data_IF_278409431581
#
_entry.id   IF_278409431581
#
_cell.length_a   1.000
_cell.length_b   1.000
_cell.length_c   1.000
_cell.angle_alpha   90.00
_cell.angle_beta   90.00
_cell.angle_gamma   90.00
#
_symmetry.space_group_name_H-M   'P 1'
#
loop_
_entity.id
_entity.type
_entity.pdbx_description
1 polymer ?
#
# COMPACT_ATOMS: atom_id res chain seq x y z
N UNK A 1 -12.02 -9.98 0.43
CA UNK A 1 -10.93 -10.45 -0.28
C UNK A 1 -10.61 -8.76 -0.64
N UNK A 2 -8.93 -8.28 -0.08
CA UNK A 2 -7.93 -7.16 -0.77
C UNK A 2 -7.21 -8.01 -1.79
N UNK A 3 -7.90 -7.64 -3.15
CA UNK A 3 -7.20 -7.85 -4.76
C UNK A 3 -7.84 -6.92 -5.46
N UNK A 4 -7.14 -7.53 -7.13
CA UNK A 4 -7.03 -6.88 -7.86
C UNK A 4 -6.41 -5.56 -8.33
N UNK A 5 -5.17 -5.16 -8.94
CA UNK A 5 -4.88 -3.69 -8.94
C UNK A 5 -5.98 -2.98 -9.88
N UNK A 6 -5.71 -1.56 -9.99
CA UNK A 6 -6.44 -1.15 -11.39
C UNK A 6 -6.04 -2.02 -12.24
N UNK A 7 -4.78 -1.72 -13.11
CA UNK A 7 -4.80 -1.87 -14.19
C UNK A 7 -4.95 -3.54 -14.41
N UNK A 8 -5.76 -4.33 -13.78
CA UNK A 8 -6.39 -5.34 -13.96
C UNK A 8 -7.92 -5.65 -14.22
N UNK A 9 -8.42 -4.56 -12.93
CA UNK A 9 -9.82 -4.04 -13.13
C UNK A 9 -10.16 -3.05 -14.67
N UNK A 10 -9.31 -2.35 -15.18
CA UNK A 10 -9.21 -2.31 -16.48
C UNK A 10 -9.18 -2.91 -17.07
N UNK A 11 -8.16 -4.10 -17.50
CA UNK A 11 -8.28 -5.62 -18.31
C UNK A 11 -9.29 -6.01 -18.33
N UNK A 12 -10.11 -6.25 -17.04
CA UNK A 12 -11.09 -6.99 -17.12
C UNK A 12 -12.52 -5.80 -17.36
N UNK A 13 -12.47 -4.72 -17.75
CA UNK A 13 -13.27 -3.55 -18.37
C UNK A 13 -13.05 -3.78 -19.95
N UNK A 14 -11.92 -3.94 -20.36
CA UNK A 14 -11.82 -3.89 -22.07
C UNK A 14 -12.09 -5.44 -22.02
N UNK A 15 -12.10 -6.34 -21.29
CA UNK A 15 -12.27 -7.82 -21.94
C UNK A 15 -13.95 -8.32 -21.71
N UNK A 16 -14.71 -7.71 -20.67
CA UNK A 16 -15.96 -7.83 -20.20
C UNK A 16 -16.67 -6.80 -21.45
N UNK A 17 -16.40 -6.04 -21.94
CA UNK A 17 -17.25 -4.70 -22.53
C UNK A 17 -18.12 -3.64 -21.76
N UNK A 18 -18.16 -4.03 -20.19
CA UNK A 18 -18.79 -3.77 -19.29
C UNK A 18 -18.18 -1.76 -18.88
N UNK A 19 -19.09 -1.21 -18.61
CA UNK A 19 -18.41 -0.06 -18.35
C UNK A 19 -17.45 -0.42 -16.71
N UNK A 20 -17.08 0.79 -16.11
CA UNK A 20 -16.04 0.75 -15.15
C UNK A 20 -16.97 0.30 -14.04
N UNK A 21 -17.90 0.99 -13.97
CA UNK A 21 -19.12 0.77 -12.53
C UNK A 21 -19.63 -0.29 -12.46
N UNK A 22 -20.21 -1.31 -13.51
CA UNK A 22 -20.68 -2.04 -13.77
C UNK A 22 -19.48 -3.53 -13.10
N UNK A 23 -18.13 -3.45 -13.96
CA UNK A 23 -17.11 -4.25 -13.18
C UNK A 23 -17.04 -4.33 -12.18
N UNK A 24 -16.70 -2.82 -11.58
CA UNK A 24 -16.67 -2.82 -9.93
C UNK A 24 -17.39 -3.24 -9.00
N UNK A 25 -18.93 -2.91 -9.28
CA UNK A 25 -20.09 -3.71 -8.86
C UNK A 25 -20.67 -5.01 -8.78
N UNK A 26 -20.22 -5.64 -10.11
CA UNK A 26 -20.10 -7.11 -10.38
C UNK A 26 -18.97 -7.54 -8.86
N UNK A 27 -18.22 -7.35 -8.98
CA UNK A 27 -17.28 -7.23 -7.83
C UNK A 27 -17.32 -7.46 -6.56
N UNK A 28 -17.88 -6.68 -6.60
CA UNK A 28 -18.56 -6.22 -4.94
C UNK A 28 -19.47 -7.02 -4.84
N UNK A 29 -20.56 -7.57 -5.50
CA UNK A 29 -21.00 -8.44 -5.43
C UNK A 29 -20.91 -9.51 -5.43
N UNK A 30 -19.68 -10.50 -6.04
CA UNK A 30 -19.01 -11.51 -6.34
C UNK A 30 -18.45 -11.66 -4.55
N UNK A 31 -17.86 -11.06 -3.50
CA UNK A 31 -17.65 -10.81 -2.41
C UNK A 31 -15.84 -10.16 -2.31
N UNK A 32 -15.71 -9.11 -3.66
CA UNK A 32 -14.48 -8.06 -3.25
C UNK A 32 -14.85 -7.26 -1.97
N UNK A 33 -13.91 -7.57 -0.90
CA UNK A 33 -14.34 -6.49 0.19
C UNK A 33 -13.59 -4.86 -0.19
N UNK A 34 -12.23 -4.85 -0.95
CA UNK A 34 -11.17 -3.65 -1.16
C UNK A 34 -10.67 -4.27 -1.95
N UNK A 35 -9.87 -3.10 -2.84
CA UNK A 35 -9.00 -2.84 -3.71
C UNK A 35 -7.87 -2.32 -2.86
N UNK A 36 -6.30 -3.35 -3.53
CA UNK A 36 -5.23 -2.56 -2.93
C UNK A 36 -4.55 -1.69 -3.81
N UNK A 37 -3.72 -0.70 -3.28
CA UNK A 37 -3.31 0.62 -4.67
C UNK A 37 -1.74 -0.04 -5.10
N UNK A 38 -1.61 -0.85 -5.31
CA UNK A 38 -0.51 -1.62 -6.09
C UNK A 38 -0.76 -1.07 -7.81
N UNK A 39 0.28 -0.66 -8.24
CA UNK A 39 0.58 -0.08 -9.43
C UNK A 39 0.15 1.27 -9.65
N UNK A 40 0.29 2.17 -8.73
CA UNK A 40 0.32 3.43 -8.45
C UNK A 40 1.73 3.86 -9.00
N UNK A 41 2.69 3.64 -8.83
CA UNK A 41 4.03 3.69 -8.32
C UNK A 41 4.04 5.45 -8.39
N UNK A 42 4.65 6.02 -9.03
CA UNK A 42 4.30 7.38 -8.81
C UNK A 42 3.12 8.08 -9.51
N UNK A 43 2.07 8.51 -9.02
CA UNK A 43 1.23 8.90 -9.99
C UNK A 43 1.14 10.22 -10.55
N UNK A 44 2.39 10.42 -11.48
CA UNK A 44 2.45 11.14 -12.58
C UNK A 44 3.12 10.42 -14.40
N UNK A 45 2.38 11.10 -15.42
CA UNK A 45 2.37 10.01 -16.35
C UNK A 45 4.30 9.86 -17.00
N UNK A 46 4.79 10.80 -16.57
CA UNK A 46 6.18 11.07 -16.80
C UNK A 46 6.72 9.82 -16.83
N UNK A 47 6.90 9.23 -14.79
CA UNK A 47 7.37 8.01 -14.38
C UNK A 47 6.65 7.16 -14.61
N UNK A 48 5.12 7.22 -14.93
CA UNK A 48 4.57 5.80 -15.14
C UNK A 48 4.86 5.36 -16.69
N UNK A 49 4.72 6.09 -17.88
CA UNK A 49 5.85 6.28 -19.17
C UNK A 49 6.68 5.62 -19.14
N UNK A 50 7.69 5.88 -17.96
CA UNK A 50 8.83 5.34 -18.34
C UNK A 50 9.07 4.03 -17.49
N UNK A 51 8.48 3.72 -16.67
CA UNK A 51 8.29 2.52 -15.93
C UNK A 51 7.21 1.35 -16.53
N UNK A 52 6.49 2.03 -17.54
CA UNK A 52 5.72 0.48 -18.08
C UNK A 52 4.49 1.19 -19.02
N UNK A 53 4.74 1.11 -20.25
CA UNK A 53 3.42 1.78 -21.26
C UNK A 53 2.56 1.22 -20.74
N UNK A 54 2.22 0.26 -20.20
CA UNK A 54 1.27 -0.84 -20.37
C UNK A 54 0.34 -0.23 -19.16
N UNK A 55 0.75 0.00 -18.09
CA UNK A 55 0.43 0.61 -16.63
C UNK A 55 -1.14 1.90 -16.84
N UNK A 56 -0.83 2.41 -18.17
CA UNK A 56 -1.83 3.49 -18.19
C UNK A 56 -1.14 5.05 -17.61
N UNK A 57 -2.21 5.86 -17.93
CA UNK A 57 -1.85 7.04 -16.82
C UNK A 57 -2.49 6.81 -15.28
N UNK A 58 -1.81 8.13 -15.20
CA UNK A 58 -2.31 8.23 -13.55
C UNK A 58 -3.50 8.54 -13.27
N UNK A 59 -4.35 9.33 -14.04
CA UNK A 59 -6.13 8.99 -14.43
C UNK A 59 -6.51 7.81 -14.34
N UNK A 60 -5.89 7.10 -15.49
CA UNK A 60 -6.59 5.59 -15.37
C UNK A 60 -6.62 5.58 -13.95
N UNK A 61 -5.23 5.18 -13.35
CA UNK A 61 -5.23 4.45 -11.87
C UNK A 61 -6.21 5.25 -10.86
N UNK A 62 -6.16 6.62 -10.87
CA UNK A 62 -7.38 6.83 -9.72
C UNK A 62 -8.37 7.25 -9.96
N UNK A 63 -9.17 7.12 -11.56
CA UNK A 63 -11.05 6.53 -11.87
C UNK A 63 -11.06 5.54 -11.29
N UNK A 64 -10.29 4.42 -11.29
CA UNK A 64 -10.87 3.40 -10.77
C UNK A 64 -10.98 2.93 -8.89
N UNK A 65 -10.11 3.53 -8.36
CA UNK A 65 -10.19 3.84 -7.12
C UNK A 65 -11.42 4.75 -6.69
N UNK A 66 -11.59 5.72 -7.36
CA UNK A 66 -12.72 6.61 -7.04
C UNK A 66 -14.20 5.79 -7.58
N UNK A 67 -14.15 5.13 -8.42
CA UNK A 67 -15.09 4.34 -8.80
C UNK A 67 -15.24 3.39 -7.73
N UNK A 68 -14.24 2.49 -7.26
CA UNK A 68 -14.30 1.88 -5.78
C UNK A 68 -14.85 2.44 -4.73
N UNK A 69 -14.63 3.83 -4.37
CA UNK A 69 -15.33 4.30 -3.29
C UNK A 69 -17.02 4.79 -3.33
N UNK A 70 -17.56 5.18 -4.92
CA UNK A 70 -18.17 5.33 -5.02
C UNK A 70 -19.21 4.40 -4.98
N UNK A 71 -19.15 2.94 -5.43
CA UNK A 71 -20.16 1.98 -5.09
C UNK A 71 -19.74 1.30 -3.92
N UNK A 72 -18.99 1.86 -2.56
CA UNK A 72 -18.50 1.85 -1.50
C UNK A 72 -17.45 0.69 -1.10
N UNK A 73 -16.06 0.48 -1.75
CA UNK A 73 -15.32 -0.22 -1.18
C UNK A 73 -14.71 0.47 -0.78
N UNK A 74 -13.75 0.16 -0.22
CA UNK A 74 -12.66 1.17 0.14
C UNK A 74 -11.37 0.58 -0.51
N UNK A 75 -10.38 1.49 -0.20
CA UNK A 75 -8.97 0.93 -1.27
C UNK A 75 -7.91 1.59 -0.43
N UNK A 76 -6.40 0.81 -0.91
CA UNK A 76 -5.33 1.19 -0.33
C UNK A 76 -4.62 2.94 -1.22
N UNK A 77 -3.50 3.41 -0.87
CA UNK A 77 -2.57 3.88 -1.88
C UNK A 77 -1.08 3.38 -1.48
N UNK A 78 -0.70 3.21 -2.54
CA UNK A 78 0.92 2.99 -3.01
C UNK A 78 1.31 4.36 -3.09
N UNK A 79 2.75 4.34 -2.94
CA UNK A 79 3.69 5.20 -3.49
C UNK A 79 5.27 4.58 -3.71
N UNK A 80 5.73 4.19 -4.79
CA UNK A 80 7.05 3.88 -4.41
C UNK A 80 8.20 4.63 -5.37
N UNK A 81 8.90 5.61 -4.26
CA UNK A 81 10.32 5.62 -4.61
C UNK A 81 11.58 5.42 -5.08
N UNK A 82 12.30 6.09 -6.06
CA UNK A 82 13.69 5.20 -6.69
C UNK A 82 13.30 5.49 -8.07
N UNK A 83 12.10 5.65 -8.69
CA UNK A 83 12.44 5.41 -9.81
C UNK A 83 13.06 6.66 -10.90
N UNK A 84 13.88 7.42 -10.35
CA UNK A 84 14.30 9.16 -10.93
C UNK A 84 13.18 10.65 -10.73
N UNK A 85 11.71 10.24 -10.21
CA UNK A 85 11.17 10.98 -10.01
C UNK A 85 12.06 12.15 -9.01
N UNK A 86 10.61 13.48 -9.29
CA UNK A 86 11.70 14.73 -8.52
C UNK A 86 10.96 14.90 -7.36
N UNK A 87 10.85 15.72 -6.28
CA UNK A 87 10.68 15.77 -4.77
C UNK A 87 9.00 16.31 -5.46
N UNK A 88 9.02 17.31 -6.55
CA UNK A 88 7.60 17.97 -6.59
C UNK A 88 6.51 16.84 -7.04
N UNK A 89 7.34 15.84 -7.85
CA UNK A 89 6.38 14.48 -8.47
C UNK A 89 6.20 13.52 -7.25
N UNK A 90 6.72 13.70 -6.31
CA UNK A 90 6.49 12.92 -4.81
C UNK A 90 4.98 13.94 -3.91
N UNK A 91 5.49 14.79 -4.03
CA UNK A 91 4.74 15.87 -3.95
C UNK A 91 3.00 15.94 -4.08
N UNK A 92 2.64 16.12 -5.96
CA UNK A 92 2.02 15.59 -6.56
C UNK A 92 1.32 14.46 -5.79
N UNK A 93 2.15 13.89 -5.84
CA UNK A 93 1.00 12.21 -5.76
C UNK A 93 0.37 12.02 -4.55
N UNK A 94 1.06 12.78 -3.72
CA UNK A 94 0.35 12.67 -2.01
C UNK A 94 -0.66 13.55 -2.31
N UNK A 95 -0.72 14.78 -2.95
CA UNK A 95 -1.32 15.80 -2.82
C UNK A 95 -3.00 15.07 -3.81
N UNK A 96 -2.85 14.41 -4.90
CA UNK A 96 -3.64 13.55 -5.32
C UNK A 96 -4.38 12.58 -4.56
N UNK A 97 -3.62 12.30 -4.15
CA UNK A 97 -4.60 10.96 -3.21
C UNK A 97 -5.81 11.93 -2.33
N UNK A 98 -5.09 12.96 -1.19
CA UNK A 98 -5.49 13.84 -0.35
C UNK A 98 -6.63 14.50 -1.23
N UNK A 99 -6.41 15.05 -2.23
CA UNK A 99 -7.86 15.76 -2.78
C UNK A 99 -8.99 14.26 -3.54
N UNK A 100 -8.43 13.22 -3.56
CA UNK A 100 -9.33 12.40 -4.02
C UNK A 100 -10.42 12.00 -2.79
N UNK A 101 -9.46 11.84 -1.48
CA UNK A 101 -9.97 10.95 -0.64
C UNK A 101 -10.83 12.11 0.13
N UNK A 102 -10.81 13.73 0.00
CA UNK A 102 -11.58 14.82 0.45
C UNK A 102 -12.81 14.63 -0.79
N UNK A 103 -12.89 14.28 -1.82
CA UNK A 103 -13.50 14.02 -2.84
C UNK A 103 -14.58 12.70 -2.18
N UNK A 104 -13.75 12.09 -1.55
CA UNK A 104 -14.75 10.88 -1.45
C UNK A 104 -15.61 10.81 -0.24
N UNK A 105 -14.94 11.60 1.11
CA UNK A 105 -15.71 12.03 2.16
C UNK A 105 -16.86 13.17 2.00
N UNK A 106 -16.40 14.36 1.15
CA UNK A 106 -17.64 15.27 0.63
C UNK A 106 -18.75 14.55 -0.02
N UNK A 107 -18.66 13.66 -1.01
CA UNK A 107 -19.39 12.74 -1.64
C UNK A 107 -19.95 11.92 -0.13
N UNK A 108 -20.05 11.87 0.84
CA UNK A 108 -20.68 10.92 1.57
C UNK A 108 -20.75 9.68 1.22
N UNK A 109 -19.74 8.87 0.19
CA UNK A 109 -19.94 7.70 -0.15
C UNK A 109 -19.97 6.55 1.00
N UNK A 110 -20.83 5.43 1.13
CA UNK A 110 -20.72 4.49 1.51
C UNK A 110 -19.09 3.88 2.18
N UNK A 111 -18.01 4.40 1.02
CA UNK A 111 -16.46 3.98 1.53
C UNK A 111 -16.34 4.97 2.34
N UNK A 112 -15.11 4.32 3.13
CA UNK A 112 -13.95 5.62 4.01
C UNK A 112 -12.89 5.53 3.38
N UNK A 113 -12.80 5.29 1.70
CA UNK A 113 -11.64 5.53 0.72
C UNK A 113 -10.67 5.09 1.11
N UNK A 114 -9.29 5.77 1.12
CA UNK A 114 -8.27 5.31 1.50
C UNK A 114 -8.12 5.30 3.05
N UNK A 115 -8.40 3.79 2.64
CA UNK A 115 -7.19 3.15 4.87
C UNK A 115 -6.36 3.58 4.93
N UNK A 116 -5.40 2.85 3.57
CA UNK A 116 -3.90 3.16 4.12
C UNK A 116 -3.06 3.59 3.05
N UNK A 117 -2.25 4.89 2.90
CA UNK A 117 -0.91 5.10 2.16
C UNK A 117 0.52 3.85 2.74
N UNK A 118 0.75 3.33 1.54
CA UNK A 118 2.23 2.41 1.81
C UNK A 118 3.49 3.21 0.90
N UNK A 119 4.22 3.85 1.46
CA UNK A 119 5.54 4.30 0.51
C UNK A 119 6.33 2.54 0.40
N UNK A 120 6.70 2.61 -0.39
CA UNK A 120 7.39 1.83 -0.59
C UNK A 120 8.63 2.18 -1.69
N UNK A 121 9.58 1.17 -1.44
CA UNK A 121 11.65 1.75 -2.14
C UNK A 121 11.54 0.86 -3.10
N UNK A 122 11.72 1.35 -4.04
CA UNK A 122 11.83 0.60 -5.53
C UNK A 122 13.26 -0.44 -5.08
N UNK A 123 12.99 -1.74 -6.10
CA UNK A 123 14.07 -2.90 -5.66
C UNK A 123 14.81 -2.83 -7.25
N UNK A 124 16.05 -2.50 -7.42
CA UNK A 124 16.35 -2.33 -8.85
C UNK A 124 16.51 -3.95 -9.41
N UNK A 125 17.33 -4.95 -8.47
CA UNK A 125 17.21 -6.46 -8.48
C UNK A 125 16.79 -7.09 -9.65
N UNK A 126 17.43 -7.87 -10.46
CA UNK A 126 16.21 -8.34 -11.79
C UNK A 126 15.40 -7.53 -12.41
N UNK A 127 15.26 -5.87 -12.45
CA UNK A 127 14.58 -5.66 -13.43
C UNK A 127 15.74 -5.15 -14.66
N UNK A 128 14.58 -4.39 -15.50
CA UNK A 128 15.11 -3.79 -17.09
C UNK A 128 15.61 -1.74 -16.43
N UNK A 129 15.22 -1.65 -15.30
CA UNK A 129 15.71 -0.55 -14.63
C UNK A 129 16.67 -0.27 -14.07
N UNK A 130 18.06 0.39 -13.97
CA UNK A 130 19.26 0.64 -13.51
C UNK A 130 19.14 1.77 -12.74
N UNK A 131 18.55 1.43 -11.65
CA UNK A 131 18.14 2.61 -10.47
C UNK A 131 19.15 2.09 -9.25
N UNK A 132 19.49 3.10 -8.39
CA UNK A 132 20.41 2.77 -6.73
C UNK A 132 19.24 2.47 -5.92
N UNK A 133 19.50 1.74 -4.97
CA UNK A 133 18.55 1.42 -3.73
C UNK A 133 18.41 2.43 -2.92
N UNK A 134 17.71 3.12 -2.66
CA UNK A 134 16.97 4.21 -2.13
C UNK A 134 17.39 4.04 -0.42
N UNK A 135 18.16 4.68 -0.11
CA UNK A 135 18.24 4.83 1.89
C UNK A 135 17.10 4.48 2.83
N UNK A 136 17.44 4.06 4.24
CA UNK A 136 16.47 4.47 5.44
C UNK A 136 15.74 5.56 5.22
N UNK A 137 17.08 6.36 5.74
CA UNK A 137 16.86 8.09 5.59
C UNK A 137 15.88 8.54 4.67
N UNK A 138 16.27 8.31 3.12
CA UNK A 138 15.17 8.61 2.14
C UNK A 138 13.43 8.23 2.22
N UNK A 139 13.51 7.39 2.58
CA UNK A 139 12.38 5.89 2.75
C UNK A 139 11.72 6.78 4.22
N UNK A 140 12.40 6.69 5.19
CA UNK A 140 11.95 7.27 6.72
C UNK A 140 11.20 9.08 6.43
N UNK A 141 11.95 9.72 5.76
CA UNK A 141 11.29 10.89 5.63
C UNK A 141 10.20 11.28 4.76
N UNK A 142 10.31 10.40 3.54
CA UNK A 142 8.63 9.84 3.06
C UNK A 142 7.96 9.48 3.89
N UNK A 143 8.04 8.06 4.66
CA UNK A 143 7.26 8.19 5.91
C UNK A 143 6.44 9.34 6.62
N UNK A 144 7.15 10.43 7.34
CA UNK A 144 6.96 11.05 8.15
C UNK A 144 6.33 12.41 7.06
N UNK A 145 7.05 12.65 5.80
CA UNK A 145 6.26 13.76 5.07
C UNK A 145 4.49 13.18 4.70
N UNK A 146 4.50 11.96 4.64
CA UNK A 146 3.47 11.61 4.27
C UNK A 146 2.50 11.34 5.05
N UNK A 147 2.43 11.57 6.96
CA UNK A 147 2.05 11.70 7.69
C UNK A 147 1.47 12.71 7.80
N UNK A 148 2.59 14.07 7.69
CA UNK A 148 2.17 14.92 7.71
C UNK A 148 1.18 15.72 6.96
N UNK A 149 1.43 15.52 5.50
CA UNK A 149 0.67 15.89 4.27
C UNK A 149 -0.50 15.15 4.28
N UNK A 150 -0.61 13.80 4.48
CA UNK A 150 -1.82 12.93 3.86
C UNK A 150 -2.77 13.09 5.43
N UNK A 151 -3.08 14.03 5.99
CA UNK A 151 -4.36 14.00 7.22
C UNK A 151 -5.83 13.52 7.08
N UNK A 152 -6.16 13.23 6.10
CA UNK A 152 -6.99 12.42 5.60
C UNK A 152 -7.10 10.82 5.44
N UNK A 153 -5.49 10.40 5.51
CA UNK A 153 -5.67 9.05 5.18
C UNK A 153 -5.13 8.17 6.62
N UNK A 154 -6.07 7.88 7.57
CA UNK A 154 -6.07 7.37 9.04
C UNK A 154 -4.57 6.72 9.19
N UNK A 155 -4.57 5.04 8.21
CA UNK A 155 -3.28 4.39 8.61
C UNK A 155 -2.37 4.55 7.18
N UNK A 156 -0.61 4.47 8.02
CA UNK A 156 0.35 4.59 7.35
C UNK A 156 1.27 3.60 7.31
N UNK A 157 0.79 2.54 6.52
CA UNK A 157 2.04 1.15 6.89
C UNK A 157 3.50 1.08 6.35
N UNK A 158 4.13 0.21 7.25
CA UNK A 158 6.06 0.19 7.36
C UNK A 158 6.25 -1.19 6.04
N UNK A 159 7.03 -0.39 5.55
CA UNK A 159 7.33 -1.17 4.15
C UNK A 159 8.86 -1.76 4.51
N UNK A 160 8.15 -2.98 5.58
CA UNK A 160 9.72 -3.67 6.29
C UNK A 160 9.67 -4.47 5.05
N UNK A 161 9.14 -4.80 4.09
CA UNK A 161 9.44 -5.82 3.19
C UNK A 161 10.38 -4.87 2.10
N UNK A 162 10.51 -3.98 1.89
CA UNK A 162 11.50 -3.30 1.24
C UNK A 162 12.75 -2.82 1.85
N UNK A 163 13.08 -2.54 3.37
CA UNK A 163 13.46 -1.50 3.87
C UNK A 163 14.05 -2.62 5.38
N UNK A 164 13.89 -4.20 5.31
CA UNK A 164 14.10 -4.94 6.32
C UNK A 164 13.31 -4.67 7.95
N UNK A 165 13.23 -5.37 8.71
CA UNK A 165 12.66 -5.03 9.79
C UNK A 165 13.22 -4.17 10.75
N UNK A 166 14.02 -3.85 10.88
CA UNK A 166 14.80 -3.22 11.64
C UNK A 166 14.32 -1.35 11.09
N UNK A 167 14.28 -0.92 9.80
CA UNK A 167 14.03 0.33 9.21
C UNK A 167 12.45 0.49 9.49
N UNK A 168 11.81 -1.05 9.39
CA UNK A 168 10.35 -1.06 9.20
C UNK A 168 9.97 -0.68 10.75
N UNK A 169 10.50 -0.92 11.62
CA UNK A 169 10.23 -0.87 12.90
C UNK A 169 10.41 0.34 13.22
N UNK A 170 11.59 1.33 13.23
CA UNK A 170 11.90 2.63 13.40
C UNK A 170 10.76 3.45 12.62
N UNK A 171 10.15 2.82 11.59
CA UNK A 171 9.20 3.61 10.63
C UNK A 171 7.83 4.18 11.38
N UNK A 172 7.98 2.90 13.14
CA UNK A 172 6.78 3.45 13.68
C UNK A 172 6.57 4.68 14.78
N UNK A 173 8.24 5.47 14.75
CA UNK A 173 8.57 6.54 15.24
C UNK A 173 8.24 7.91 14.44
N UNK A 174 8.40 7.49 13.03
CA UNK A 174 7.92 8.49 12.08
C UNK A 174 6.73 8.98 11.16
N UNK A 175 5.44 7.75 11.89
CA UNK A 175 4.16 8.64 11.70
C UNK A 175 3.47 6.88 10.96
N UNK A 176 4.28 5.91 10.87
CA UNK A 176 3.72 4.40 10.36
C UNK A 176 2.59 3.95 12.17
N UNK A 177 1.42 3.49 11.51
CA UNK A 177 0.75 3.08 12.92
C UNK A 177 0.40 1.52 12.23
N UNK A 178 0.61 1.56 11.00
CA UNK A 178 0.26 -0.28 10.72
C UNK A 178 1.53 -0.82 10.13
N UNK A 179 2.20 -2.00 10.93
CA UNK A 179 2.79 -2.82 10.60
C UNK A 179 3.19 -3.89 8.87
N UNK A 180 1.76 -3.66 8.49
CA UNK A 180 2.07 -4.77 7.90
C UNK A 180 1.16 -5.88 8.05
N UNK A 181 0.82 -6.93 7.43
CA UNK A 181 0.92 -8.47 7.42
C UNK A 181 2.31 -9.28 7.02
N UNK A 182 2.19 -10.71 7.88
CA UNK A 182 3.14 -11.97 7.58
C UNK A 182 2.74 -11.74 5.98
N UNK A 183 3.68 -12.53 5.52
CA UNK A 183 3.76 -12.42 4.02
C UNK A 183 3.59 -14.27 3.67
N UNK A 184 3.10 -15.03 3.39
CA UNK A 184 3.09 -16.72 3.64
C UNK A 184 3.46 -16.86 2.24
N UNK A 185 3.42 -16.15 1.51
CA UNK A 185 3.95 -16.36 0.04
C UNK A 185 4.40 -14.96 -0.68
N UNK A 186 5.56 -14.09 -0.61
CA UNK A 186 5.52 -12.94 -1.75
C UNK A 186 6.27 -13.12 -2.72
N UNK A 187 6.12 -12.95 -3.89
CA UNK A 187 6.16 -13.41 -5.08
C UNK A 187 6.80 -12.19 -5.63
N UNK A 188 5.93 -10.76 -5.25
CA UNK A 188 6.89 -9.50 -6.06
C UNK A 188 7.95 -8.97 -5.95
N UNK A 189 8.18 -8.59 -4.50
CA UNK A 189 9.07 -7.84 -4.11
C UNK A 189 10.75 -9.19 -4.09
N UNK A 190 10.26 -10.02 -3.71
CA UNK A 190 11.29 -11.66 -3.77
C UNK A 190 12.00 -11.61 -4.98
N UNK A 191 11.13 -11.37 -5.89
CA UNK A 191 11.46 -11.90 -7.32
C UNK A 191 12.14 -10.19 -7.74
N UNK A 192 11.93 -9.28 -7.50
CA UNK A 192 12.88 -8.19 -7.58
C UNK A 192 14.06 -8.00 -6.30
N UNK A 193 14.31 -9.06 -5.96
CA UNK A 193 15.55 -9.70 -4.91
C UNK A 193 15.30 -9.19 -3.33
N UNK A 194 14.11 -8.44 -2.90
CA UNK A 194 14.17 -8.39 -1.37
C UNK A 194 14.02 -9.68 -0.85
N UNK A 195 14.38 -10.17 0.61
CA UNK A 195 14.64 -11.51 1.17
C UNK A 195 14.02 -11.04 2.52
N UNK A 196 13.89 -10.36 3.03
CA UNK A 196 13.15 -10.14 4.66
C UNK A 196 11.91 -10.64 4.64
N UNK A 197 12.15 -11.45 5.59
CA UNK A 197 10.97 -12.44 6.40
C UNK A 197 10.28 -12.39 7.42
N UNK A 198 8.93 -11.97 7.92
CA UNK A 198 9.10 -11.81 9.53
C UNK A 198 8.10 -12.65 9.83
N UNK A 199 8.14 -13.23 10.99
CA UNK A 199 6.92 -14.17 11.43
C UNK A 199 5.70 -13.29 12.41
N UNK A 200 4.55 -13.76 12.80
CA UNK A 200 4.00 -13.12 13.70
C UNK A 200 4.87 -12.75 14.87
N UNK A 201 5.27 -13.81 15.33
CA UNK A 201 5.69 -13.29 16.82
C UNK A 201 7.11 -12.41 16.79
N UNK A 202 7.36 -12.28 16.00
CA UNK A 202 9.01 -11.10 15.39
C UNK A 202 8.30 -10.07 14.94
N UNK A 203 6.78 -9.89 14.59
CA UNK A 203 6.04 -8.52 14.61
C UNK A 203 5.63 -8.58 15.93
N UNK A 204 5.37 -8.56 16.71
CA UNK A 204 4.48 -8.48 18.47
C UNK A 204 5.77 -7.91 18.83
N UNK A 205 6.43 -8.29 18.70
CA UNK A 205 8.64 -8.22 19.11
C UNK A 205 8.62 -6.57 18.73
N UNK A 206 9.25 -6.61 17.33
CA UNK A 206 9.52 -5.51 17.11
C UNK A 206 8.37 -4.43 17.45
N UNK A 207 7.35 -4.31 17.27
CA UNK A 207 6.02 -3.53 17.91
C UNK A 207 5.98 -3.02 19.31
N UNK A 208 6.53 -3.84 19.72
CA UNK A 208 6.78 -3.76 21.63
C UNK A 208 8.27 -2.77 21.35
N UNK A 209 9.37 -3.43 20.82
CA UNK A 209 10.89 -3.18 20.58
C UNK A 209 10.77 -1.07 20.68
N UNK A 210 9.67 -0.90 19.46
CA UNK A 210 9.22 0.26 19.09
C UNK A 210 8.61 1.05 19.91
N UNK A 211 7.51 0.55 21.23
CA UNK A 211 7.24 1.22 22.59
C UNK A 211 5.92 1.24 21.86
N UNK A 212 5.18 0.34 20.82
CA UNK A 212 3.83 0.22 20.76
C UNK A 212 3.53 -0.52 20.96
N UNK A 213 1.46 -0.54 20.89
CA UNK A 213 0.86 -1.76 21.30
C UNK A 213 0.52 -2.79 20.27
N UNK A 214 1.03 -4.24 20.23
CA UNK A 214 0.99 -4.67 19.05
C UNK A 214 -0.73 -5.24 18.67
N UNK A 215 -1.59 -4.87 17.91
CA UNK A 215 -3.24 -5.18 17.28
C UNK A 215 -3.03 -5.83 16.24
N UNK A 216 -3.97 -7.46 16.24
CA UNK A 216 -4.61 -7.79 14.90
C UNK A 216 -5.46 -6.93 14.29
N UNK A 217 -5.54 -6.96 13.02
CA UNK A 217 -6.50 -6.00 12.34
C UNK A 217 -7.29 -7.21 11.18
N UNK A 218 -8.36 -6.92 10.74
CA UNK A 218 -8.73 -7.22 9.44
C UNK A 218 -8.04 -6.44 8.20
N UNK A 219 -8.91 -6.58 7.10
CA UNK A 219 -8.46 -5.83 5.76
C UNK A 219 -9.38 -4.16 5.72
N UNK A 220 -10.70 -4.24 6.47
CA UNK A 220 -11.31 -2.96 6.96
C UNK A 220 -10.80 -2.18 8.08
N UNK A 221 -9.51 -2.47 8.83
CA UNK A 221 -8.40 -1.87 9.80
C UNK A 221 -9.38 -2.24 11.28
N UNK A 222 -10.48 -3.11 11.48
CA UNK A 222 -10.78 -3.42 12.85
C UNK A 222 -10.11 -4.18 13.42
N UNK A 223 -10.18 -3.48 14.80
CA UNK A 223 -9.01 -4.35 15.87
C UNK A 223 -9.76 -5.72 15.88
N UNK A 224 -9.02 -6.44 15.35
CA UNK A 224 -9.57 -7.80 16.07
C UNK A 224 -9.31 -8.15 17.44
N UNK A 225 -7.83 -8.70 17.52
CA UNK A 225 -6.89 -8.64 19.06
C UNK A 225 -6.14 -8.09 19.20
N UNK A 226 -5.66 -7.44 20.72
CA UNK A 226 -4.69 -6.91 21.28
C UNK A 226 -3.72 -7.80 21.52
N UNK A 227 -2.67 -7.51 21.46
CA UNK A 227 -1.44 -8.26 22.56
C UNK A 227 -0.88 -7.64 23.42
N UNK A 228 -1.42 -8.49 24.66
CA UNK A 228 -0.48 -7.67 25.96
C UNK A 228 0.57 -8.24 26.28
N UNK A 229 1.31 -7.04 26.69
CA UNK A 229 2.88 -7.45 26.83
C UNK A 229 3.13 -9.07 27.14
N UNK A 230 4.08 -9.84 26.97
CA UNK A 230 4.50 -11.32 26.94
C UNK A 230 3.58 -12.13 25.81
N UNK A 231 2.68 -11.73 25.76
CA UNK A 231 1.95 -12.28 24.81
C UNK A 231 2.52 -12.88 23.20
N UNK A 232 2.80 -14.07 22.74
CA UNK A 232 3.14 -14.78 21.86
C UNK A 232 1.75 -15.61 21.09
N UNK A 233 2.14 -15.84 19.93
CA UNK A 233 1.00 -17.00 19.03
C UNK A 233 1.48 -18.18 19.30
N UNK A 234 0.49 -19.14 19.30
CA UNK A 234 1.25 -20.79 20.05
C UNK A 234 1.00 -21.16 18.48
N UNK A 235 0.27 -20.80 17.55
CA UNK A 235 0.73 -20.98 15.83
C UNK A 235 1.20 -20.29 15.03
N UNK A 236 2.62 -19.85 14.95
CA UNK A 236 3.30 -19.17 13.91
C UNK A 236 3.91 -20.08 12.40
N UNK A 237 3.91 -19.53 11.33
CA UNK A 237 4.31 -20.35 10.41
C UNK A 237 5.88 -20.02 10.44
N UNK A 238 6.80 -21.31 10.27
CA UNK A 238 7.75 -21.28 10.17
C UNK A 238 8.86 -20.66 8.83
N UNK A 239 8.93 -19.69 8.70
CA UNK A 239 10.28 -19.10 8.06
C UNK A 239 10.73 -20.03 6.94
N UNK A 240 10.53 -20.60 5.97
CA UNK A 240 11.21 -21.09 5.00
C UNK A 240 12.32 -20.37 4.21
N UNK A 241 13.36 -20.95 4.26
CA UNK A 241 14.63 -20.69 3.55
C UNK A 241 14.77 -20.53 2.48
#
# INVERSE_FOLDING_TARGET
>A
MHSFSPAEIRKMQEVSGLSLEQVVRELREAGLDSLPGGGAEILDDRIRKQISRHKGTWRDWMDVMQMAHKVGLNTSATMVIGFGETMEERALHMLRIRDAQDQCIENKYDSKGFLAFIPFTFQPDNTGLKRERETPEAYLKTVAIGRLMLDNVPHLQSSWVTMGPEVGKLSLSYGCNDFGSTMMEENVVSSAGAVHKVNINSILELIREAGKIPAQRNTRYDILKVFKDGTQVERDFVMQN
#
